data_IF_034926164242
#
_entry.id   IF_034926164242
#
_cell.length_a   1.000
_cell.length_b   1.000
_cell.length_c   1.000
_cell.angle_alpha   90.00
_cell.angle_beta   90.00
_cell.angle_gamma   90.00
#
_symmetry.space_group_name_H-M   'P 1'
#
loop_
_entity.id
_entity.type
_entity.pdbx_description
1 polymer ?
#
# COMPACT_ATOMS: atom_id res chain seq x y z
N UNK A 1 24.88 -13.92 -19.73
CA UNK A 1 25.09 -13.10 -19.16
C UNK A 1 24.70 -11.38 -20.17
N UNK A 2 23.56 -11.05 -19.37
CA UNK A 2 23.01 -9.46 -20.01
C UNK A 2 23.25 -8.67 -19.22
N UNK A 3 23.77 -7.57 -19.33
CA UNK A 3 24.47 -6.67 -19.01
C UNK A 3 23.76 -5.36 -19.31
N UNK A 4 22.40 -5.00 -19.03
CA UNK A 4 21.80 -3.73 -19.50
C UNK A 4 21.89 -2.60 -18.04
N UNK A 5 22.59 -1.56 -19.19
CA UNK A 5 23.10 -0.41 -18.45
C UNK A 5 22.28 0.59 -18.20
N UNK A 6 21.76 0.60 -17.28
CA UNK A 6 20.63 2.04 -16.12
C UNK A 6 21.30 3.15 -16.64
N UNK A 7 20.37 4.44 -17.50
CA UNK A 7 20.82 5.41 -17.57
C UNK A 7 20.14 6.23 -16.22
N UNK A 8 20.78 6.93 -15.58
CA UNK A 8 20.71 7.20 -14.16
C UNK A 8 19.62 8.66 -13.99
N UNK A 9 18.61 7.93 -14.11
CA UNK A 9 17.05 8.85 -13.22
C UNK A 9 17.51 8.08 -12.17
N UNK A 10 17.43 8.65 -10.77
CA UNK A 10 17.14 7.99 -9.30
C UNK A 10 15.90 8.22 -9.11
N UNK A 11 15.40 7.31 -9.82
CA UNK A 11 13.93 6.58 -8.94
C UNK A 11 14.39 6.28 -7.91
N UNK A 12 13.41 7.18 -7.02
CA UNK A 12 13.29 6.58 -5.46
C UNK A 12 12.26 5.21 -5.01
N UNK A 13 13.01 4.25 -5.67
CA UNK A 13 11.69 3.28 -5.30
C UNK A 13 11.62 3.42 -4.26
N UNK A 14 10.33 3.16 -3.45
CA UNK A 14 9.77 2.94 -1.79
C UNK A 14 9.12 1.62 -1.69
N UNK A 15 10.95 0.88 -1.21
CA UNK A 15 10.81 -0.41 -0.70
C UNK A 15 9.72 -0.68 0.68
N UNK A 16 8.31 -1.12 0.36
CA UNK A 16 7.21 -1.38 1.30
C UNK A 16 7.50 -3.26 1.82
N UNK A 17 7.65 -3.18 3.27
CA UNK A 17 7.44 -4.40 3.38
C UNK A 17 6.47 -4.86 3.18
N UNK A 18 6.82 -6.40 3.02
CA UNK A 18 5.69 -7.35 2.32
C UNK A 18 5.00 -8.28 3.84
N UNK A 19 4.49 -7.77 4.57
CA UNK A 19 3.73 -8.12 5.79
C UNK A 19 1.63 -7.78 5.19
N UNK A 20 1.15 -8.26 5.90
CA UNK A 20 -0.45 -8.20 5.86
C UNK A 20 -1.07 -8.22 7.17
N UNK A 21 -1.31 -6.29 6.90
CA UNK A 21 -2.89 -6.86 8.06
C UNK A 21 -4.17 -7.72 7.63
N UNK A 22 -4.61 -7.72 8.81
CA UNK A 22 -6.08 -8.47 8.18
C UNK A 22 -6.66 -7.52 7.83
N UNK A 23 -6.99 -7.18 6.73
CA UNK A 23 -7.85 -6.54 6.49
C UNK A 23 -9.06 -6.66 5.08
N UNK A 24 -9.90 -6.26 5.38
CA UNK A 24 -11.31 -6.69 4.97
C UNK A 24 -11.57 -5.87 3.62
N UNK A 25 -11.57 -4.41 3.63
CA UNK A 25 -11.68 -3.64 2.97
C UNK A 25 -10.88 -2.46 2.97
N UNK A 26 -10.39 -1.32 2.14
CA UNK A 26 -10.40 0.09 2.27
C UNK A 26 -11.19 1.24 2.14
N UNK A 27 -11.37 1.99 2.84
CA UNK A 27 -12.08 3.58 1.66
C UNK A 27 -10.98 4.31 1.36
N UNK A 28 -10.95 5.28 0.26
CA UNK A 28 -10.06 5.94 -0.44
C UNK A 28 -10.83 7.24 -0.95
N UNK A 29 -10.90 8.24 -0.17
CA UNK A 29 -11.69 9.29 -0.77
C UNK A 29 -12.92 9.01 -0.74
N UNK A 30 -13.70 8.73 0.53
CA UNK A 30 -15.01 8.37 0.44
C UNK A 30 -15.68 6.89 0.05
N UNK A 31 -14.74 6.08 -0.99
CA UNK A 31 -14.83 5.50 -1.58
C UNK A 31 -14.27 3.89 -1.11
N UNK A 32 -15.32 2.68 -0.82
CA UNK A 32 -15.11 1.48 -0.61
C UNK A 32 -14.18 0.74 -1.48
N UNK A 33 -13.18 0.10 -1.46
CA UNK A 33 -12.21 -0.54 -2.38
C UNK A 33 -11.72 -2.11 -1.73
N UNK A 34 -11.83 -3.24 -2.92
CA UNK A 34 -12.16 -4.18 -2.51
C UNK A 34 -11.12 -4.97 -3.63
N UNK A 35 -9.98 -5.95 -3.02
CA UNK A 35 -9.81 -6.12 -1.93
C UNK A 35 -8.91 -4.87 -1.44
N UNK A 36 -8.74 -4.78 0.25
CA UNK A 36 -8.23 -3.92 0.63
C UNK A 36 -6.66 -4.39 0.52
N UNK A 37 -5.80 -3.49 0.53
CA UNK A 37 -4.03 -3.20 0.31
C UNK A 37 -3.86 -3.98 2.00
N UNK A 38 -2.53 -4.78 2.17
CA UNK A 38 -1.91 -5.46 3.07
C UNK A 38 -1.81 -4.25 3.92
N UNK A 39 -1.02 -3.24 3.84
CA UNK A 39 -0.51 -2.11 5.05
C UNK A 39 -0.58 -0.88 4.26
N UNK A 40 -0.28 0.39 5.31
CA UNK A 40 -0.59 1.65 4.68
C UNK A 40 1.09 2.05 4.41
N UNK A 41 1.76 1.17 3.34
CA UNK A 41 2.90 1.76 2.51
C UNK A 41 2.40 1.10 1.34
N UNK A 42 1.82 0.06 1.18
CA UNK A 42 1.07 -0.51 0.14
C UNK A 42 -0.29 0.54 -0.19
N UNK A 43 -1.00 0.60 0.55
CA UNK A 43 -2.28 1.98 0.62
C UNK A 43 -1.91 3.05 -0.34
N UNK A 44 -2.39 3.55 -1.10
CA UNK A 44 -2.53 4.99 -1.67
C UNK A 44 -2.47 6.05 -0.23
N UNK A 45 -2.14 7.11 -0.06
CA UNK A 45 -2.12 7.75 0.65
C UNK A 45 -3.65 9.00 1.30
N UNK A 46 -3.73 8.77 1.89
CA UNK A 46 -5.52 9.37 2.68
C UNK A 46 -6.15 8.30 2.67
N UNK A 47 -6.12 6.46 2.71
CA UNK A 47 -6.84 5.53 2.56
C UNK A 47 -6.90 5.13 4.21
N UNK A 48 -7.98 4.89 4.43
CA UNK A 48 -8.13 4.23 5.88
C UNK A 48 -8.37 2.49 5.61
N UNK A 49 -7.81 1.82 6.14
CA UNK A 49 -7.54 0.50 6.13
C UNK A 49 -8.63 -0.07 7.21
N UNK A 50 -9.63 -0.90 6.86
CA UNK A 50 -10.58 -1.84 7.64
C UNK A 50 -10.05 -3.13 8.15
N UNK A 51 -9.96 -2.96 9.09
CA UNK A 51 -9.55 -4.43 9.71
C UNK A 51 -10.50 -5.10 10.13
N UNK A 52 -10.30 -6.72 10.17
CA UNK A 52 -11.38 -7.75 10.04
C UNK A 52 -11.43 -7.66 12.19
N UNK A 53 -11.17 -7.19 12.61
CA UNK A 53 -11.33 -7.14 14.40
C UNK A 53 -12.03 -5.85 15.05
N UNK A 54 -12.34 -5.35 13.76
CA UNK A 54 -13.27 -3.75 13.64
C UNK A 54 -12.30 -2.67 14.29
N UNK A 55 -11.43 -2.61 13.87
CA UNK A 55 -10.45 -1.80 14.06
C UNK A 55 -9.94 -0.88 12.39
N UNK A 56 -9.67 0.28 12.44
CA UNK A 56 -9.18 0.75 11.41
C UNK A 56 -7.79 1.91 11.78
N UNK A 57 -7.27 2.04 10.36
CA UNK A 57 -5.80 2.42 10.39
C UNK A 57 -6.15 3.66 9.13
N UNK A 58 -5.35 4.51 9.41
CA UNK A 58 -5.33 5.31 8.28
C UNK A 58 -4.04 5.83 8.17
N UNK A 59 -3.90 5.66 6.52
CA UNK A 59 -2.72 5.63 5.81
C UNK A 59 -2.42 7.32 5.16
N UNK A 60 -2.00 8.24 5.85
CA UNK A 60 -1.54 9.61 5.81
C UNK A 60 -0.49 9.62 4.98
#
# INVERSE_FOLDING_TARGET
MFLLGMNESVVRVMACPLYCLDVEYMTCNGTKVTPGRCNCCLAPKGCILHLSDGTSVNCG
#
